data_IF_462609280270
#
_entry.id   IF_462609280270
#
_cell.length_a   1.000
_cell.length_b   1.000
_cell.length_c   1.000
_cell.angle_alpha   90.00
_cell.angle_beta   90.00
_cell.angle_gamma   90.00
#
_symmetry.space_group_name_H-M   'P 1'
#
loop_
_entity.id
_entity.type
_entity.pdbx_description
1 polymer ?
#
# COMPACT_ATOMS: atom_id res chain seq x y z
N UNK A 1 3.19 23.86 -5.40
CA UNK A 1 3.69 24.27 -4.31
C UNK A 1 5.24 24.74 -4.25
N UNK A 2 5.93 23.24 -5.57
CA UNK A 2 7.50 23.40 -5.61
C UNK A 2 7.97 25.34 -5.81
N UNK A 3 6.65 26.02 -6.77
CA UNK A 3 7.02 27.34 -7.14
C UNK A 3 7.08 28.52 -5.56
N UNK A 4 6.40 27.67 -5.07
CA UNK A 4 5.88 28.75 -3.17
C UNK A 4 7.53 28.40 -2.43
N UNK A 5 8.36 27.60 -3.20
CA UNK A 5 9.72 27.49 -1.87
C UNK A 5 9.41 25.89 -0.90
N UNK A 6 8.78 25.43 -1.56
CA UNK A 6 8.14 23.86 -0.94
C UNK A 6 9.34 22.88 -1.69
N UNK A 7 10.27 22.56 -0.62
CA UNK A 7 11.26 21.49 -0.92
C UNK A 7 10.87 20.01 -0.73
N UNK A 8 9.90 19.88 0.52
CA UNK A 8 10.06 18.59 1.14
C UNK A 8 8.49 18.07 1.06
N UNK A 9 8.18 16.91 0.45
CA UNK A 9 6.98 16.79 0.06
C UNK A 9 6.48 15.55 0.95
N UNK A 10 5.49 15.07 1.67
CA UNK A 10 4.95 14.12 1.99
C UNK A 10 3.88 13.63 1.10
N UNK A 11 3.80 12.31 0.93
CA UNK A 11 2.55 11.68 0.33
C UNK A 11 2.04 10.40 0.90
N UNK A 12 0.81 10.83 1.80
CA UNK A 12 0.82 9.16 2.14
C UNK A 12 -0.23 8.93 1.17
N UNK A 13 0.16 7.32 1.18
CA UNK A 13 -0.37 6.87 -0.63
C UNK A 13 -1.47 5.76 0.43
N UNK A 14 -2.80 6.05 -0.30
CA UNK A 14 -3.91 4.75 -0.07
C UNK A 14 -4.06 4.06 -0.74
N UNK A 15 -3.48 3.52 -1.64
CA UNK A 15 -3.26 2.73 -2.89
C UNK A 15 -1.88 2.23 -3.57
N UNK A 16 -1.81 0.97 -3.83
CA UNK A 16 -0.73 0.63 -4.77
C UNK A 16 -0.66 1.07 -6.11
N UNK A 17 -1.71 0.87 -6.71
CA UNK A 17 -1.59 1.54 -8.20
C UNK A 17 -1.30 2.65 -8.58
N UNK A 18 -1.20 3.63 -7.34
CA UNK A 18 -0.62 4.95 -7.25
C UNK A 18 1.06 5.02 -7.23
N UNK A 19 1.85 3.64 -6.87
CA UNK A 19 3.18 3.94 -6.42
C UNK A 19 3.88 4.26 -7.43
N UNK A 20 3.74 3.56 -8.66
CA UNK A 20 4.61 4.19 -9.76
C UNK A 20 4.64 5.62 -10.46
N UNK A 21 3.19 6.06 -9.92
CA UNK A 21 2.80 7.91 -10.50
C UNK A 21 3.58 8.58 -9.56
N UNK A 22 3.34 8.31 -7.83
CA UNK A 22 4.80 9.11 -6.87
C UNK A 22 5.63 8.58 -7.01
N UNK A 23 6.41 7.30 -7.26
CA UNK A 23 7.65 7.25 -7.86
C UNK A 23 8.40 8.14 -8.58
N UNK A 24 7.50 8.71 -9.74
CA UNK A 24 8.10 9.32 -10.98
C UNK A 24 8.06 11.02 -10.47
N UNK A 25 6.96 11.52 -9.81
CA UNK A 25 6.86 12.67 -8.85
C UNK A 25 7.95 13.01 -8.09
N UNK A 26 8.56 11.64 -7.26
CA UNK A 26 9.74 11.99 -6.54
C UNK A 26 10.88 12.47 -7.12
N UNK A 27 11.16 11.19 -8.43
CA UNK A 27 12.42 11.78 -9.18
C UNK A 27 12.62 13.04 -9.49
N UNK A 28 11.08 13.62 -10.47
CA UNK A 28 11.11 14.88 -10.82
C UNK A 28 11.52 16.04 -9.74
N UNK A 29 10.31 15.71 -8.81
CA UNK A 29 10.94 17.01 -7.41
C UNK A 29 12.58 16.76 -7.05
N UNK A 30 12.90 15.51 -6.98
CA UNK A 30 14.46 14.94 -6.63
C UNK A 30 15.36 16.23 -7.73
N UNK A 31 15.35 16.08 -9.30
CA UNK A 31 15.65 16.52 -10.27
C UNK A 31 15.50 18.60 -10.21
N UNK A 32 14.54 18.79 -9.60
CA UNK A 32 14.68 20.09 -9.23
C UNK A 32 14.79 20.58 -7.88
N UNK A 33 15.53 19.80 -6.66
CA UNK A 33 16.56 20.26 -5.77
C UNK A 33 15.33 19.76 -4.45
N UNK A 34 14.30 18.67 -4.38
CA UNK A 34 13.49 18.99 -3.74
C UNK A 34 14.01 17.45 -3.02
N UNK A 35 12.78 17.10 -1.62
CA UNK A 35 12.26 15.44 -2.00
C UNK A 35 10.96 15.40 -1.39
N UNK A 36 10.81 13.84 -1.89
CA UNK A 36 9.55 13.48 -1.55
C UNK A 36 9.36 12.06 -0.55
N UNK A 37 8.80 11.89 0.06
CA UNK A 37 8.59 10.97 1.01
C UNK A 37 7.52 10.43 0.71
N UNK A 38 7.27 9.14 0.38
CA UNK A 38 5.57 8.13 -0.22
C UNK A 38 5.67 7.52 1.44
N UNK A 39 4.46 7.59 1.80
CA UNK A 39 4.09 6.99 2.84
C UNK A 39 2.90 5.67 2.58
N UNK A 40 3.30 4.28 2.19
CA UNK A 40 2.26 3.50 1.72
C UNK A 40 1.90 3.18 3.08
N UNK A 41 0.58 3.42 3.94
CA UNK A 41 0.44 3.02 5.13
C UNK A 41 -0.07 1.40 5.31
N UNK A 42 0.02 0.52 4.11
CA UNK A 42 -0.23 -1.01 4.51
C UNK A 42 0.92 -1.58 4.79
N UNK A 43 2.22 -1.11 3.75
CA UNK A 43 3.63 -0.99 3.75
C UNK A 43 4.13 -1.16 5.30
N UNK A 44 3.87 0.05 5.56
CA UNK A 44 4.32 0.48 6.82
C UNK A 44 3.93 -0.25 7.88
N UNK A 45 2.69 -0.89 7.96
CA UNK A 45 1.64 -1.38 8.70
C UNK A 45 2.67 -2.56 9.17
N UNK A 46 2.78 -3.65 8.01
CA UNK A 46 3.54 -4.99 7.76
C UNK A 46 4.78 -4.69 8.32
N UNK A 47 5.14 -3.74 8.20
CA UNK A 47 6.57 -3.11 8.63
C UNK A 47 6.44 -3.54 10.45
N UNK A 48 5.76 -2.77 10.88
CA UNK A 48 5.55 -2.84 12.10
C UNK A 48 4.92 -3.98 13.20
N UNK A 49 4.09 -4.41 12.34
CA UNK A 49 3.72 -5.86 12.94
C UNK A 49 3.07 -6.78 11.50
N UNK A 50 4.16 -7.60 11.33
CA UNK A 50 3.60 -8.80 10.73
C UNK A 50 2.67 -10.05 10.49
N UNK A 51 1.64 -9.41 11.96
CA UNK A 51 0.44 -10.32 11.84
C UNK A 51 -0.56 -9.28 11.49
N UNK A 52 -0.56 -7.95 10.80
CA UNK A 52 -0.76 -7.01 10.05
C UNK A 52 -1.00 -7.04 8.62
N UNK A 53 -0.15 -7.87 8.23
CA UNK A 53 0.41 -8.59 6.82
C UNK A 53 -0.95 -8.90 6.03
N UNK A 54 -1.61 -8.43 5.28
CA UNK A 54 -2.71 -8.44 4.33
C UNK A 54 -2.74 -8.53 2.87
N UNK A 55 -3.32 -8.02 2.28
CA UNK A 55 -3.64 -8.11 0.17
C UNK A 55 -4.19 -7.25 0.11
N UNK A 56 -5.20 -7.20 -1.21
CA UNK A 56 -6.04 -6.45 -2.01
C UNK A 56 -7.30 -6.65 -1.32
N UNK A 57 -7.92 -6.20 -0.59
CA UNK A 57 -9.67 -6.45 -0.64
C UNK A 57 -9.47 -7.03 0.60
N UNK A 58 -8.52 -7.79 1.55
CA UNK A 58 -8.44 -9.00 2.50
C UNK A 58 -9.06 -7.98 3.87
N UNK A 59 -8.35 -8.81 5.07
CA UNK A 59 -8.43 -8.54 6.41
C UNK A 59 -7.87 -7.09 6.99
N UNK A 60 -6.96 -7.18 6.28
CA UNK A 60 -6.23 -5.91 6.72
C UNK A 60 -6.86 -4.33 6.20
N UNK A 61 -7.27 -4.74 4.86
CA UNK A 61 -8.49 -3.28 4.47
C UNK A 61 -9.63 -3.27 4.97
N UNK A 62 -9.80 -4.45 4.80
CA UNK A 62 -11.22 -4.22 5.45
C UNK A 62 -11.51 -3.81 7.19
N UNK A 63 -10.38 -4.75 8.14
CA UNK A 63 -9.87 -4.15 9.44
C UNK A 63 -9.94 -2.39 9.69
N UNK A 64 -9.06 -1.73 8.58
CA UNK A 64 -8.78 -0.34 8.87
C UNK A 64 -10.17 0.41 8.48
N UNK A 65 -11.29 0.07 7.47
CA UNK A 65 -12.65 0.50 7.53
C UNK A 65 -13.40 0.46 9.13
N UNK A 66 -13.28 -1.34 9.20
CA UNK A 66 -13.81 -1.11 10.84
C UNK A 66 -13.35 -0.42 11.87
N UNK A 67 -11.89 -0.23 11.84
CA UNK A 67 -11.26 0.66 13.05
C UNK A 67 -11.64 2.22 12.92
N UNK A 68 -12.34 2.45 11.73
CA UNK A 68 -12.51 3.88 11.28
C UNK A 68 -14.27 3.97 11.72
N UNK A 69 -15.28 2.80 11.14
CA UNK A 69 -16.93 3.06 11.24
C UNK A 69 -17.03 1.58 10.80
N UNK A 70 -17.51 0.67 11.65
CA UNK A 70 -17.93 -0.44 11.00
C UNK A 70 -19.40 -0.29 10.73
N UNK A 71 -19.85 0.69 10.20
CA UNK A 71 -20.84 0.64 9.47
C UNK A 71 -20.93 1.03 7.58
N UNK A 72 -19.68 0.81 7.92
CA UNK A 72 -19.12 1.05 6.56
C UNK A 72 -18.81 -0.42 5.49
N UNK A 73 -18.85 -0.88 6.87
CA UNK A 73 -18.74 -2.90 6.02
C UNK A 73 -19.71 -3.55 6.21
N UNK A 74 -20.07 -4.31 4.98
CA UNK A 74 -21.63 -5.07 5.11
C UNK A 74 -20.45 -6.16 5.21
N UNK A 75 -20.89 -6.75 5.97
CA UNK A 75 -19.91 -8.14 6.48
C UNK A 75 -20.57 -9.33 5.84
N UNK A 76 -21.90 -9.36 5.38
CA UNK A 76 -23.19 -10.13 5.29
C UNK A 76 -22.42 -10.78 3.37
N UNK A 77 -21.55 -9.84 2.76
CA UNK A 77 -21.66 -9.63 1.95
C UNK A 77 -20.04 -10.34 1.29
N UNK A 78 -19.32 -10.72 2.52
CA UNK A 78 -18.24 -10.94 2.54
C UNK A 78 -17.73 -12.49 2.15
N UNK A 79 -17.06 -12.40 1.01
CA UNK A 79 -17.37 -13.48 -0.27
C UNK A 79 -16.49 -14.51 -0.12
N UNK A 80 -16.99 -15.76 0.33
CA UNK A 80 -16.16 -17.21 0.45
C UNK A 80 -14.58 -17.10 -0.34
N UNK A 81 -13.66 -18.13 -0.43
CA UNK A 81 -12.49 -18.28 -0.92
C UNK A 81 -12.11 -17.36 -1.96
N UNK A 82 -10.48 -16.96 -1.55
CA UNK A 82 -9.42 -16.54 -2.96
C UNK A 82 -9.75 -17.36 -4.26
N UNK A 83 -10.42 -16.84 -5.14
CA UNK A 83 -10.51 -16.97 -6.40
C UNK A 83 -9.57 -16.34 -7.48
N UNK A 84 -8.57 -16.97 -7.61
CA UNK A 84 -8.01 -16.13 -9.10
C UNK A 84 -8.41 -16.71 -10.19
N UNK A 85 -8.26 -16.01 -11.37
CA UNK A 85 -8.41 -16.07 -12.68
C UNK A 85 -6.97 -16.47 -13.22
N UNK A 86 -6.50 -17.40 -13.77
CA UNK A 86 -5.13 -17.95 -14.84
C UNK A 86 -5.36 -17.20 -16.06
N UNK A 87 -3.89 -16.78 -16.13
CA UNK A 87 -4.00 -16.32 -17.47
C UNK A 87 -4.12 -17.70 -18.76
N UNK A 88 -3.83 -19.01 -18.58
CA UNK A 88 -4.34 -19.99 -19.22
C UNK A 88 -4.30 -21.16 -17.97
N UNK A 89 -3.74 -22.55 -18.99
CA UNK A 89 -3.94 -23.90 -18.07
C UNK A 89 -2.63 -23.98 -17.60
N UNK A 90 -1.41 -23.38 -18.27
CA UNK A 90 -0.18 -23.22 -17.55
C UNK A 90 0.39 -21.81 -17.20
N UNK A 91 -0.11 -20.96 -17.36
CA UNK A 91 0.53 -19.39 -16.27
C UNK A 91 -1.08 -19.25 -15.67
N UNK A 92 -0.17 -19.46 -14.21
CA UNK A 92 -1.02 -19.73 -12.93
C UNK A 92 -0.92 -18.44 -12.22
N UNK A 93 -1.97 -17.59 -11.82
CA UNK A 93 -2.42 -16.37 -11.23
C UNK A 93 -1.92 -16.93 -9.61
N UNK A 94 -0.86 -15.76 -9.17
CA UNK A 94 -0.11 -15.65 -7.87
C UNK A 94 0.01 -15.04 -7.15
N UNK A 95 -1.29 -13.64 -7.84
CA UNK A 95 -1.01 -13.01 -7.16
C UNK A 95 -1.70 -11.80 -7.76
N UNK A 96 -1.90 -10.17 -7.63
CA UNK A 96 -2.21 -9.57 -8.43
C UNK A 96 -2.17 -9.03 -9.89
N UNK A 97 -0.84 -8.89 -9.88
CA UNK A 97 0.08 -8.92 -11.06
C UNK A 97 0.72 -9.95 -11.31
N UNK A 98 0.75 -10.82 -10.71
CA UNK A 98 2.37 -11.84 -10.71
C UNK A 98 1.78 -13.53 -11.34
N UNK A 99 1.82 -14.61 -11.99
CA UNK A 99 1.82 -15.32 -12.25
C UNK A 99 3.05 -15.91 -12.15
N UNK A 100 3.17 -17.39 -11.73
CA UNK A 100 3.90 -18.38 -11.94
C UNK A 100 3.97 -19.31 -13.43
N UNK A 101 5.24 -19.38 -13.96
CA UNK A 101 5.29 -20.14 -15.32
C UNK A 101 7.41 -21.19 -14.69
N UNK A 102 6.46 -22.21 -14.50
CA UNK A 102 8.01 -23.16 -14.28
C UNK A 102 9.19 -22.69 -13.13
N UNK A 103 8.52 -22.10 -12.25
CA UNK A 103 8.77 -22.02 -11.30
C UNK A 103 9.30 -20.47 -10.65
N UNK A 104 8.96 -19.84 -12.03
CA UNK A 104 9.40 -18.37 -11.68
C UNK A 104 8.41 -17.60 -12.59
N UNK A 105 8.22 -16.73 -11.17
CA UNK A 105 7.68 -15.45 -11.17
C UNK A 105 7.25 -14.53 -12.37
N UNK A 106 6.47 -14.25 -13.19
CA UNK A 106 6.23 -13.14 -14.07
C UNK A 106 5.22 -11.97 -14.02
N UNK A 107 5.57 -10.73 -13.86
CA UNK A 107 4.81 -9.60 -13.86
C UNK A 107 3.79 -9.66 -15.08
N UNK A 108 2.54 -10.19 -14.86
CA UNK A 108 1.70 -9.84 -15.74
C UNK A 108 0.30 -8.41 -15.49
N UNK A 109 0.71 -7.31 -15.88
CA UNK A 109 -0.57 -6.38 -14.73
C UNK A 109 -1.55 -6.51 -15.97
N UNK A 110 -3.10 -6.63 -15.11
CA UNK A 110 -4.27 -7.03 -15.59
C UNK A 110 -4.93 -6.23 -14.60
N UNK A 111 -6.26 -5.79 -15.39
CA UNK A 111 -7.50 -5.31 -14.59
C UNK A 111 -8.12 -6.23 -13.08
N UNK A 112 -8.31 -5.36 -12.62
CA UNK A 112 -9.19 -6.45 -11.49
C UNK A 112 -9.99 -7.78 -11.24
N UNK A 113 -10.73 -7.29 -12.23
CA UNK A 113 -12.49 -8.07 -12.65
C UNK A 113 -11.42 -9.06 -13.53
N UNK A 114 -10.28 -9.46 -13.85
CA UNK A 114 -9.31 -10.16 -14.57
C UNK A 114 -8.88 -10.88 -14.23
N UNK A 115 -9.01 -10.63 -12.67
CA UNK A 115 -7.52 -11.69 -11.42
C UNK A 115 -8.12 -12.16 -10.54
N UNK A 116 -9.46 -11.81 -10.24
CA UNK A 116 -10.05 -12.24 -8.56
C UNK A 116 -11.73 -12.05 -9.32
N UNK A 117 -12.34 -13.35 -9.05
CA UNK A 117 -13.83 -13.55 -8.82
C UNK A 117 -14.73 -12.30 -8.13
N UNK A 118 -13.63 -12.46 -6.92
CA UNK A 118 -14.39 -12.02 -5.44
C UNK A 118 -14.14 -10.93 -4.71
N UNK A 119 -13.10 -10.17 -5.99
CA UNK A 119 -12.25 -9.18 -5.21
C UNK A 119 -11.48 -8.61 -4.30
N UNK A 120 -10.70 -9.93 -3.64
CA UNK A 120 -10.14 -10.01 -2.52
C UNK A 120 -8.88 -11.22 -2.85
N UNK A 121 -7.84 -10.45 -2.73
CA UNK A 121 -6.26 -11.12 -2.86
C UNK A 121 -5.07 -11.27 -1.83
N UNK A 122 -4.81 -11.94 -0.67
CA UNK A 122 -4.52 -12.00 -0.10
C UNK A 122 -4.13 -13.31 1.17
N UNK A 123 -3.14 -13.39 2.09
CA UNK A 123 -2.41 -13.83 2.97
C UNK A 123 -4.19 -14.33 3.62
N UNK A 124 -4.74 -13.06 3.95
CA UNK A 124 -5.53 -12.95 5.26
C UNK A 124 -7.24 -13.20 4.79
N UNK A 125 -8.35 -13.82 5.28
CA UNK A 125 -9.35 -13.60 4.36
C UNK A 125 -10.13 -12.29 5.51
N UNK A 126 -11.10 -11.59 4.60
CA UNK A 126 -11.52 -10.47 4.93
C UNK A 126 -12.69 -10.46 6.10
N UNK A 127 -12.82 -11.81 6.96
CA UNK A 127 -13.93 -12.11 7.98
C UNK A 127 -12.95 -12.45 8.70
N UNK A 128 -11.40 -12.33 8.93
CA UNK A 128 -10.72 -12.25 10.17
C UNK A 128 -10.72 -10.73 10.57
N UNK A 129 -10.79 -9.91 9.54
CA UNK A 129 -11.19 -8.85 9.95
C UNK A 129 -12.25 -7.96 11.28
N UNK A 130 -11.39 -7.18 12.38
CA UNK A 130 -11.85 -6.66 13.73
C UNK A 130 -11.71 -5.31 13.76
N UNK A 131 -12.79 -4.52 14.44
CA UNK A 131 -12.57 -3.00 14.60
C UNK A 131 -11.62 -2.74 15.62
N UNK A 132 -11.05 -4.13 17.06
CA UNK A 132 -9.74 -4.07 17.38
C UNK A 132 -8.31 -3.55 16.86
N UNK A 133 -8.25 -4.74 15.91
CA UNK A 133 -7.47 -4.53 14.81
C UNK A 133 -7.71 -3.65 13.90
N UNK A 134 -8.24 -2.80 13.34
CA UNK A 134 -8.08 -1.68 12.19
C UNK A 134 -7.57 -0.38 13.18
N UNK A 135 -8.74 -0.15 14.39
CA UNK A 135 -8.37 0.65 15.36
C UNK A 135 -6.76 0.51 15.90
N UNK A 136 -6.24 -0.13 16.40
CA UNK A 136 -4.82 -0.79 16.87
C UNK A 136 -3.41 -0.24 16.05
N UNK A 137 -4.24 -1.04 14.51
CA UNK A 137 -3.45 -1.12 13.31
C UNK A 137 -2.94 0.35 12.79
N UNK A 138 -4.26 1.22 12.38
CA UNK A 138 -4.25 2.71 12.34
C UNK A 138 -3.41 3.70 13.09
N UNK A 139 -3.76 3.90 14.30
CA UNK A 139 -3.10 4.16 15.99
C UNK A 139 -1.77 4.65 15.78
N UNK A 140 -1.16 3.07 15.83
CA UNK A 140 0.13 3.21 15.67
C UNK A 140 0.70 3.59 14.11
N UNK A 141 0.04 3.51 12.84
CA UNK A 141 0.68 3.92 12.01
C UNK A 141 0.55 5.41 12.02
N UNK A 142 -0.22 5.84 12.38
CA UNK A 142 -0.65 7.61 12.44
C UNK A 142 0.53 8.00 13.22
N UNK A 143 0.78 7.61 14.64
CA UNK A 143 1.88 7.98 15.75
C UNK A 143 2.95 7.85 14.77
N UNK A 144 3.50 6.73 14.17
CA UNK A 144 4.85 6.86 13.23
C UNK A 144 4.79 7.66 12.41
N UNK A 145 3.78 7.77 11.73
CA UNK A 145 3.82 8.85 10.60
C UNK A 145 4.12 10.46 11.20
N UNK A 146 3.66 11.03 12.01
CA UNK A 146 3.95 11.68 12.85
C UNK A 146 5.76 12.12 13.66
N UNK A 147 6.17 11.09 14.60
CA UNK A 147 7.43 10.70 14.55
C UNK A 147 8.50 10.89 13.69
N UNK A 148 8.32 10.42 12.00
CA UNK A 148 8.42 10.64 10.88
C UNK A 148 8.41 11.90 10.49
N UNK A 149 7.19 12.48 10.19
CA UNK A 149 7.55 13.60 10.20
C UNK A 149 8.55 14.86 10.66
N UNK A 150 9.00 14.68 11.87
CA UNK A 150 9.30 15.63 12.73
C UNK A 150 10.66 15.18 12.36
N UNK A 151 11.08 14.07 12.13
CA UNK A 151 11.96 13.54 11.68
C UNK A 151 12.48 14.33 10.20
N UNK A 152 12.15 14.46 9.30
CA UNK A 152 11.78 14.58 7.73
C UNK A 152 11.81 15.89 7.79
N UNK A 153 10.91 16.69 8.78
CA UNK A 153 11.26 18.09 8.56
C UNK A 153 13.24 18.83 8.69
N UNK A 154 13.79 18.06 9.67
CA UNK A 154 14.97 18.14 9.99
C UNK A 154 16.16 17.88 8.24
N UNK A 155 15.77 17.01 7.52
CA UNK A 155 16.51 16.85 6.51
C UNK A 155 16.80 17.99 5.78
N UNK A 156 18.54 17.79 5.54
CA UNK A 156 19.43 18.49 4.75
C UNK A 156 18.76 18.47 3.25
N UNK A 157 18.05 19.44 2.75
CA UNK A 157 18.04 19.31 1.30
C UNK A 157 19.09 19.37 0.21
N UNK A 158 20.49 20.02 0.75
CA UNK A 158 21.31 19.79 -0.67
C UNK A 158 22.36 18.38 -0.42
N UNK A 159 22.41 18.59 1.39
CA UNK A 159 22.44 16.48 1.30
C UNK A 159 21.80 15.85 0.42
N UNK A 160 20.85 15.78 0.99
CA UNK A 160 19.84 14.81 0.09
C UNK A 160 19.85 14.65 -0.94
N UNK A 161 19.94 15.72 -2.11
CA UNK A 161 19.64 16.22 -3.53
C UNK A 161 21.48 15.73 -4.01
N UNK A 162 22.50 15.35 -2.79
CA UNK A 162 23.63 15.28 -4.03
C UNK A 162 24.34 16.37 -4.30
N UNK A 163 24.06 17.69 -3.86
CA UNK A 163 24.84 18.87 -4.23
C UNK A 163 25.96 19.70 -3.76
N UNK A 164 26.07 18.80 -2.30
CA UNK A 164 27.22 18.82 -1.73
C UNK A 164 28.01 17.26 -1.42
N UNK A 165 28.77 17.14 -3.10
CA UNK A 165 29.95 15.82 -2.71
C UNK A 165 30.87 16.48 -3.25
#
# INVERSE_FOLDING_TARGET
LFQHGARRFVILNGHGGNIKSIDRVGYDIQRKGGILAELNWWLMAWDMDPAWKGGHGGGEETAAILGIDPSLVDQSEVAGPMRLHDVSDTLKATGFTSIEYKGVTVNIPRLTPSVTHNGWIGPDHPETATEEWGRKMLQTTADYIVDFMEEFKKVDIAKACGTEF
#
